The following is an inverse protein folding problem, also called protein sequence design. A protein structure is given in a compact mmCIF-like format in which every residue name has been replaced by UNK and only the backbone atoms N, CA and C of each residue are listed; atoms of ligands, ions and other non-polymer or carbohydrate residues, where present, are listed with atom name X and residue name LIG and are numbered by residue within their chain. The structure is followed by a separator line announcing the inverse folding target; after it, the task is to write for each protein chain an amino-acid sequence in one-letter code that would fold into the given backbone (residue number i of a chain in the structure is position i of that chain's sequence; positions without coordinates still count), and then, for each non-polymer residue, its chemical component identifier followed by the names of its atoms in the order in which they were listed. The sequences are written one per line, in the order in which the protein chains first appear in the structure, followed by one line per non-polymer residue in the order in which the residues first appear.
data_IF_820886561204
#
_entry.id   IF_820886561204
#
_cell.length_a   1.000
_cell.length_b   1.000
_cell.length_c   1.000
_cell.angle_alpha   90.00
_cell.angle_beta   90.00
_cell.angle_gamma   90.00
#
_symmetry.space_group_name_H-M   'P 1'
#
loop_
_entity.id
_entity.type
_entity.pdbx_description
1 polymer ?
#
# COMPACT_ATOMS: atom_id res chain seq x y z
N UNK A 1 2.59 2.42 -6.96
CA UNK A 1 3.53 3.26 -6.41
C UNK A 1 4.53 2.62 -5.25
N UNK A 2 5.27 2.98 -4.46
CA UNK A 2 6.35 3.19 -3.82
C UNK A 2 5.73 2.98 -2.14
N UNK A 3 5.77 2.18 -1.36
CA UNK A 3 5.15 2.34 0.02
C UNK A 3 5.92 1.80 1.07
N UNK A 4 6.13 2.82 1.90
CA UNK A 4 7.06 3.14 3.10
C UNK A 4 5.92 2.97 4.62
N UNK A 5 5.93 1.76 4.88
CA UNK A 5 5.31 1.34 6.37
C UNK A 5 6.35 1.88 7.48
N UNK A 6 7.30 2.11 7.32
CA UNK A 6 8.30 2.71 8.71
C UNK A 6 9.15 3.52 8.13
N UNK A 7 9.69 3.90 9.10
CA UNK A 7 10.85 5.69 8.91
C UNK A 7 12.23 5.10 8.23
N UNK A 8 12.60 3.71 8.54
CA UNK A 8 14.14 2.69 7.83
C UNK A 8 13.57 1.93 6.86
N UNK A 9 12.72 1.88 6.06
CA UNK A 9 11.87 1.20 5.36
C UNK A 9 12.38 1.62 3.99
N UNK A 10 12.92 1.16 2.97
CA UNK A 10 13.49 1.61 1.66
C UNK A 10 12.25 1.82 1.12
N UNK A 11 11.21 1.54 1.09
CA UNK A 11 10.44 1.05 0.37
C UNK A 11 9.56 -0.20 -0.38
N UNK A 12 8.85 -0.35 -0.20
CA UNK A 12 8.40 -1.39 -1.39
C UNK A 12 7.18 -1.71 -2.28
N UNK A 13 7.09 -1.80 -3.71
CA UNK A 13 6.78 -1.56 -4.54
C UNK A 13 5.19 -2.16 -3.73
N UNK A 14 3.94 -1.46 -4.32
CA UNK A 14 2.69 -1.75 -4.20
C UNK A 14 1.57 -1.12 -4.69
N UNK A 15 0.48 -2.27 -5.12
CA UNK A 15 -0.79 -1.43 -5.65
C UNK A 15 -1.69 -0.76 -4.69
N UNK A 16 -1.95 0.15 -4.54
CA UNK A 16 -2.93 1.03 -4.19
C UNK A 16 -4.89 1.25 -4.11
N UNK A 17 -5.49 0.26 -3.54
CA UNK A 17 -7.29 0.70 -3.63
C UNK A 17 -7.88 1.64 -2.83
N UNK A 18 -8.56 2.33 -3.07
CA UNK A 18 -9.74 3.37 -2.46
C UNK A 18 -10.45 2.45 -1.98
N UNK A 19 -10.91 2.44 -1.41
CA UNK A 19 -12.60 1.75 -0.53
C UNK A 19 -12.75 3.12 0.75
N UNK A 20 -13.61 3.65 0.08
CA UNK A 20 -14.28 4.99 1.28
C UNK A 20 -13.14 5.46 1.47
N UNK A 21 -12.87 5.77 3.06
CA UNK A 21 -12.48 6.40 3.59
C UNK A 21 -10.88 5.75 3.91
N UNK A 22 -10.43 4.41 3.47
CA UNK A 22 -10.07 3.32 3.42
C UNK A 22 -8.59 3.59 2.38
N UNK A 23 -7.35 2.54 2.02
CA UNK A 23 -6.49 2.34 1.58
C UNK A 23 -6.26 0.91 1.60
N UNK A 24 -6.78 0.12 0.48
CA UNK A 24 -5.96 -1.11 0.77
C UNK A 24 -4.55 -1.43 -0.11
N UNK A 25 -3.59 -1.55 0.67
CA UNK A 25 -2.09 -1.91 -0.10
C UNK A 25 -2.02 -3.25 0.00
N UNK A 26 -1.38 -3.46 -1.74
CA UNK A 26 -1.09 -4.88 -1.75
C UNK A 26 0.34 -4.68 -2.53
N UNK A 27 1.47 -5.11 -1.33
CA UNK A 27 2.39 -5.64 -1.82
C UNK A 27 2.85 -6.48 -2.36
N UNK A 28 3.78 -6.32 -3.62
CA UNK A 28 3.79 -7.42 -4.58
C UNK A 28 4.72 -8.54 -3.90
N UNK A 29 5.97 -8.53 -3.24
CA UNK A 29 6.38 -8.97 -2.07
C UNK A 29 6.45 -8.85 -1.18
N UNK A 30 6.33 -9.93 0.24
CA UNK A 30 6.13 -10.26 1.46
C UNK A 30 7.10 -8.82 2.07
N UNK A 31 6.20 -8.03 2.68
CA UNK A 31 7.08 -7.16 3.81
C UNK A 31 6.66 -7.20 5.41
N UNK A 32 7.90 -7.35 6.20
CA UNK A 32 8.15 -8.01 7.12
C UNK A 32 8.08 -6.48 8.26
N UNK A 33 7.25 -6.72 9.77
CA UNK A 33 7.09 -5.70 10.71
C UNK A 33 6.53 -4.72 10.55
N UNK A 34 5.43 -4.96 9.64
CA UNK A 34 4.37 -4.01 9.30
C UNK A 34 3.45 -3.97 11.17
N UNK A 35 3.44 -3.09 11.74
CA UNK A 35 2.72 -2.74 12.95
C UNK A 35 1.71 -1.63 13.03
N UNK A 36 0.21 -2.31 13.52
CA UNK A 36 -0.69 -1.55 13.64
C UNK A 36 -0.66 0.39 14.16
N UNK A 37 -0.83 1.55 14.26
CA UNK A 37 -0.29 2.83 14.83
C UNK A 37 0.99 2.75 13.98
N UNK A 38 1.65 2.27 13.02
CA UNK A 38 2.75 2.57 12.48
C UNK A 38 1.63 4.21 11.33
N UNK A 39 2.43 4.86 10.41
CA UNK A 39 2.13 5.80 9.39
C UNK A 39 2.72 4.66 7.97
N UNK A 40 1.98 4.62 7.30
CA UNK A 40 2.24 4.20 5.39
C UNK A 40 2.49 5.40 5.55
N UNK A 41 3.14 5.30 4.41
CA UNK A 41 3.44 6.79 3.03
C UNK A 41 3.85 6.31 2.00
N UNK A 42 3.03 6.50 0.59
CA UNK A 42 3.17 6.21 -0.49
C UNK A 42 3.37 7.21 -1.57
N UNK A 43 4.71 7.06 -2.66
CA UNK A 43 5.16 7.79 -3.08
C UNK A 43 4.96 7.02 -4.59
N UNK A 44 5.29 8.22 -5.68
CA UNK A 44 5.27 8.31 -6.92
C UNK A 44 6.76 9.16 -7.40
N UNK A 45 7.75 8.59 -7.43
CA UNK A 45 9.05 8.95 -7.79
C UNK A 45 9.64 9.66 -6.69
N UNK A 46 9.32 10.83 -6.57
CA UNK A 46 9.50 11.84 -5.46
C UNK A 46 8.57 12.70 -4.77
N UNK A 47 7.09 12.47 -5.48
CA UNK A 47 6.24 13.19 -4.93
C UNK A 47 5.46 12.24 -3.82
N UNK A 48 5.29 12.69 -2.46
CA UNK A 48 3.72 11.94 -1.62
C UNK A 48 2.65 11.89 -2.17
N UNK A 49 2.10 11.10 -2.65
CA UNK A 49 1.02 10.96 -3.01
C UNK A 49 -0.41 10.64 -1.80
N UNK A 50 0.17 10.32 -0.89
CA UNK A 50 -0.42 10.24 0.44
C UNK A 50 0.19 9.30 1.48
N UNK A 51 -1.01 8.82 2.75
CA UNK A 51 -0.39 8.09 3.73
C UNK A 51 -1.44 8.26 4.61
N UNK A 52 -1.34 7.28 5.68
CA UNK A 52 -2.38 6.41 6.62
C UNK A 52 -1.98 6.35 7.78
N UNK A 53 -2.49 5.47 9.11
CA UNK A 53 -2.14 4.55 9.96
C UNK A 53 -2.34 3.59 9.10
N UNK A 54 -1.65 2.65 9.89
CA UNK A 54 -1.97 1.71 9.23
C UNK A 54 -2.96 0.85 10.39
N UNK A 55 -4.08 0.26 10.25
CA UNK A 55 -5.37 -0.02 11.16
C UNK A 55 -4.85 -1.63 11.29
N UNK A 56 -4.11 -2.47 10.54
CA UNK A 56 -4.68 -3.96 10.05
C UNK A 56 -3.45 -4.67 9.18
N UNK A 57 -3.65 -5.32 9.24
CA UNK A 57 -2.60 -6.40 7.96
C UNK A 57 -2.84 -7.61 8.19
N UNK A 58 -2.56 -7.99 7.14
CA UNK A 58 -3.32 -9.94 6.94
C UNK A 58 -1.88 -10.37 5.98
N UNK A 59 -1.46 -11.76 6.39
CA UNK A 59 -0.84 -12.19 4.90
C UNK A 59 -1.54 -13.38 4.12
N UNK A 60 -1.78 -13.36 2.95
CA UNK A 60 -2.75 -13.68 2.10
C UNK A 60 -2.51 -13.17 0.53
N UNK A 61 -3.20 -14.26 -0.02
CA UNK A 61 -3.21 -13.90 -1.71
C UNK A 61 -3.34 -12.64 -2.21
N UNK A 62 -2.84 -11.97 -3.07
CA UNK A 62 -3.03 -11.09 -3.84
C UNK A 62 -4.17 -11.03 -4.70
N UNK A 63 -4.74 -10.22 -4.48
CA UNK A 63 -6.81 -10.31 -5.09
C UNK A 63 -5.75 -10.42 -7.12
N UNK A 64 -5.82 -11.14 -7.98
CA UNK A 64 -5.75 -11.03 -9.22
C UNK A 64 -6.13 -10.06 -9.67
N UNK A 65 -5.08 -9.09 -10.67
CA UNK A 65 -5.04 -8.00 -10.87
C UNK A 65 -6.60 -7.69 -12.06
N UNK A 66 -7.71 -8.09 -12.09
CA UNK A 66 -8.60 -8.27 -12.44
C UNK A 66 -9.62 -7.24 -12.08
N UNK A 67 -8.96 -6.36 -10.95
CA UNK A 67 -9.48 -4.65 -10.52
C UNK A 67 -8.52 -3.81 -11.23
N UNK A 68 -7.63 -4.32 -12.10
CA UNK A 68 -6.55 -3.39 -12.72
C UNK A 68 -7.39 -2.67 -14.31
N UNK A 69 -8.75 -3.41 -14.66
CA UNK A 69 -9.42 -3.17 -15.42
C UNK A 69 -10.17 -2.17 -15.76
N UNK A 70 -10.84 -1.01 -14.84
CA UNK A 70 -11.79 -0.33 -15.07
C UNK A 70 -11.86 0.86 -14.50
N UNK A 71 -10.96 1.79 -14.94
CA UNK A 71 -10.95 3.20 -15.32
C UNK A 71 -9.77 3.68 -15.96
N UNK A 72 -9.92 3.47 -17.14
CA UNK A 72 -9.88 4.11 -18.49
C UNK A 72 -11.07 3.82 -19.60
N UNK A 73 -12.23 4.16 -19.35
CA UNK A 73 -12.84 4.58 -20.05
C UNK A 73 -13.67 6.35 -20.03
#
# INVERSE_FOLDING_TARGET
AVVKVRYHHAGSPAFLEQTGDKINIYFTEPVHAITPGQAAVFYDGQDVLGGGWIERHVIGEVPAPAALAETVA
#
